data_IF_023881596402
#
_entry.id   IF_023881596402
#
_cell.length_a   1.000
_cell.length_b   1.000
_cell.length_c   1.000
_cell.angle_alpha   90.00
_cell.angle_beta   90.00
_cell.angle_gamma   90.00
#
_symmetry.space_group_name_H-M   'P 1'
#
loop_
_entity.id
_entity.type
_entity.pdbx_description
1 polymer ?
#
# COMPACT_ATOMS: atom_id res chain seq x y z
N UNK A 1 -9.09 19.66 -3.66
CA UNK A 1 -7.83 18.78 -4.04
C UNK A 1 -8.16 18.14 -4.95
N UNK A 2 -7.61 18.37 -6.12
CA UNK A 2 -7.49 17.40 -7.25
C UNK A 2 -6.35 16.16 -7.15
N UNK A 3 -7.13 14.79 -6.76
CA UNK A 3 -6.18 13.61 -6.18
C UNK A 3 -6.17 13.26 -8.01
N UNK A 4 -4.50 12.10 -8.44
CA UNK A 4 -4.45 11.74 -9.52
C UNK A 4 -3.89 10.61 -9.09
N UNK A 5 -4.42 9.06 -9.12
CA UNK A 5 -3.58 8.33 -8.96
C UNK A 5 -2.74 7.48 -10.25
N UNK A 6 -1.43 7.45 -9.77
CA UNK A 6 -0.44 6.73 -10.95
C UNK A 6 0.11 5.32 -10.03
N UNK A 7 0.58 4.70 -11.39
CA UNK A 7 1.46 3.64 -11.10
C UNK A 7 2.84 3.96 -10.13
N UNK A 8 3.18 3.15 -9.39
CA UNK A 8 4.70 2.77 -8.65
C UNK A 8 5.65 2.46 -9.41
N UNK A 9 6.08 3.25 -10.33
CA UNK A 9 7.20 2.67 -11.13
C UNK A 9 8.34 3.12 -10.97
N UNK A 10 9.64 2.24 -11.12
CA UNK A 10 11.24 2.65 -10.92
C UNK A 10 11.39 4.54 -11.41
N UNK A 11 10.68 5.40 -12.14
CA UNK A 11 11.50 6.49 -12.29
C UNK A 11 10.64 7.32 -11.31
N UNK A 12 9.84 6.91 -10.24
CA UNK A 12 9.20 7.02 -9.31
C UNK A 12 9.43 7.41 -8.00
N UNK A 13 10.65 6.59 -7.82
CA UNK A 13 11.42 6.14 -7.17
C UNK A 13 11.96 7.83 -5.67
N UNK A 14 12.38 9.05 -6.35
CA UNK A 14 12.85 9.96 -6.18
C UNK A 14 11.32 10.92 -5.29
N UNK A 15 10.00 10.74 -6.03
CA UNK A 15 8.86 11.15 -5.50
C UNK A 15 8.40 10.38 -4.24
N UNK A 16 8.99 9.06 -3.91
CA UNK A 16 8.24 7.90 -3.09
C UNK A 16 9.24 8.38 -2.04
N UNK A 17 10.42 8.66 -2.08
CA UNK A 17 11.47 9.17 -0.66
C UNK A 17 11.18 10.24 0.06
N UNK A 18 10.36 11.33 -1.02
CA UNK A 18 10.24 12.32 -0.60
C UNK A 18 8.72 12.23 0.76
N UNK A 19 8.01 11.43 -0.54
CA UNK A 19 6.81 10.80 0.45
C UNK A 19 7.03 10.37 1.24
N UNK A 20 8.29 9.58 1.65
CA UNK A 20 8.44 8.92 3.11
C UNK A 20 8.79 9.51 4.06
N UNK A 21 9.95 10.68 3.38
CA UNK A 21 10.57 11.77 4.46
C UNK A 21 9.34 12.68 4.47
N UNK A 22 7.84 12.74 4.09
CA UNK A 22 6.97 13.85 4.38
C UNK A 22 6.19 12.97 5.45
N UNK A 23 6.06 11.77 5.80
CA UNK A 23 5.07 10.85 7.03
C UNK A 23 6.18 11.02 8.01
N UNK A 24 6.80 11.02 8.03
CA UNK A 24 8.29 11.21 8.89
C UNK A 24 8.53 12.56 10.17
N UNK A 25 8.63 13.74 9.24
CA UNK A 25 8.34 14.64 9.52
C UNK A 25 6.99 15.21 10.23
N UNK A 26 5.70 14.30 9.74
CA UNK A 26 4.53 15.01 10.49
C UNK A 26 4.13 13.76 11.58
N UNK A 27 4.64 12.68 11.83
CA UNK A 27 4.46 11.91 12.68
C UNK A 27 5.68 11.55 13.29
N UNK A 28 6.01 10.87 14.12
CA UNK A 28 7.18 10.54 15.05
C UNK A 28 7.42 9.18 14.39
N UNK A 29 6.14 8.23 14.74
CA UNK A 29 6.46 6.48 14.28
C UNK A 29 6.78 6.28 13.37
N UNK A 30 8.21 5.85 13.19
CA UNK A 30 7.88 4.64 11.79
C UNK A 30 9.03 3.57 12.16
N UNK A 31 8.72 2.08 11.98
CA UNK A 31 9.44 1.10 12.01
C UNK A 31 11.14 1.12 11.41
N UNK A 32 10.90 1.91 10.19
CA UNK A 32 12.50 1.98 9.17
C UNK A 32 13.06 3.05 9.25
N UNK A 33 13.73 3.29 8.70
CA UNK A 33 14.65 4.12 8.48
C UNK A 33 15.23 4.38 7.21
N UNK A 34 14.67 5.74 6.03
CA UNK A 34 15.22 6.24 4.90
C UNK A 34 16.48 5.62 4.28
N UNK A 35 17.54 4.93 4.48
CA UNK A 35 18.75 4.45 4.34
C UNK A 35 19.46 4.30 3.03
N UNK A 36 20.12 3.85 2.52
CA UNK A 36 21.36 3.81 1.30
C UNK A 36 20.54 1.99 1.01
N UNK A 37 20.42 1.47 2.28
CA UNK A 37 20.04 0.09 1.51
C UNK A 37 18.75 -0.27 2.10
N UNK A 38 18.05 1.05 2.25
CA UNK A 38 16.57 0.82 2.22
C UNK A 38 16.15 0.89 0.46
N UNK A 39 16.86 2.01 0.04
CA UNK A 39 17.03 2.52 -1.11
C UNK A 39 17.23 1.52 -2.15
N UNK A 40 18.85 0.98 -2.40
CA UNK A 40 18.78 -0.13 -3.23
C UNK A 40 17.90 -1.23 -3.29
N UNK A 41 17.43 -1.71 -2.15
CA UNK A 41 16.07 -2.90 -2.18
C UNK A 41 15.35 -2.34 -2.77
N UNK A 42 14.69 -1.17 -2.64
CA UNK A 42 13.39 -0.43 -3.85
C UNK A 42 13.66 -0.43 -5.13
N UNK A 43 14.81 -0.08 -5.39
CA UNK A 43 15.60 -0.02 -6.83
C UNK A 43 15.79 -1.29 -7.26
N UNK A 44 16.13 -2.53 -6.28
CA UNK A 44 16.55 -3.80 -7.02
C UNK A 44 15.02 -4.55 -7.10
N UNK A 45 14.15 -4.13 -6.67
CA UNK A 45 12.63 -4.86 -6.27
C UNK A 45 11.79 -4.61 -7.86
N UNK A 46 12.27 -3.63 -8.31
CA UNK A 46 11.10 -2.85 -10.28
C UNK A 46 12.23 -4.29 -10.96
N UNK A 47 13.31 -4.64 -10.36
CA UNK A 47 14.22 -5.12 -11.71
C UNK A 47 14.12 -7.24 -11.68
N UNK A 48 13.32 -7.29 -10.08
CA UNK A 48 13.02 -8.48 -10.12
C UNK A 48 12.09 -9.29 -10.35
N UNK A 49 11.98 -10.49 -11.25
CA UNK A 49 10.47 -11.02 -11.45
C UNK A 49 9.59 -11.60 -10.47
N UNK A 50 10.04 -11.44 -9.57
CA UNK A 50 8.77 -12.14 -8.07
C UNK A 50 8.28 -10.77 -7.82
N UNK A 51 8.64 -9.30 -8.22
CA UNK A 51 7.42 -8.47 -7.86
C UNK A 51 6.98 -8.20 -9.19
N UNK A 52 7.25 -8.65 -10.06
CA UNK A 52 5.99 -8.42 -11.38
C UNK A 52 4.39 -8.22 -11.01
N UNK A 53 4.03 -9.73 -10.12
CA UNK A 53 2.39 -9.78 -10.29
C UNK A 53 1.93 -8.35 -8.94
N UNK A 54 3.13 -7.84 -8.15
CA UNK A 54 2.25 -6.24 -7.47
C UNK A 54 1.70 -5.13 -7.98
N UNK A 55 0.66 -4.67 -7.31
CA UNK A 55 0.04 -3.08 -7.84
C UNK A 55 0.81 -2.80 -6.71
N UNK A 56 0.87 -1.52 -7.19
CA UNK A 56 1.67 -0.41 -5.61
C UNK A 56 1.37 1.07 -7.03
N UNK A 57 0.60 1.46 -6.11
CA UNK A 57 0.04 2.56 -6.44
C UNK A 57 0.22 4.30 -5.95
N UNK A 58 0.34 5.01 -6.25
CA UNK A 58 0.69 6.69 -5.83
C UNK A 58 -0.71 7.48 -5.75
N UNK A 59 -0.80 8.31 -4.94
CA UNK A 59 -1.83 9.43 -5.13
C UNK A 59 -0.67 10.89 -4.95
N UNK A 60 -1.49 11.29 -6.23
CA UNK A 60 -0.37 13.04 -6.32
C UNK A 60 -1.66 13.94 -6.18
N UNK A 61 -1.19 14.94 -5.74
CA UNK A 61 -2.03 16.11 -5.44
C UNK A 61 -0.33 17.12 -5.59
N UNK A 62 -1.03 18.44 -6.41
CA UNK A 62 -0.02 19.55 -6.31
C UNK A 62 1.42 19.13 -6.88
N UNK A 63 1.16 18.05 -7.95
CA UNK A 63 2.81 17.75 -8.29
C UNK A 63 4.01 16.83 -7.27
N UNK A 64 3.07 16.27 -6.04
CA UNK A 64 3.64 15.50 -5.16
C UNK A 64 3.08 14.59 -4.61
N UNK A 65 3.48 13.59 -4.15
CA UNK A 65 2.76 12.44 -3.71
C UNK A 65 2.62 12.36 -2.06
N UNK A 66 0.95 12.41 -2.15
CA UNK A 66 0.51 12.49 -0.92
C UNK A 66 0.01 11.39 -0.01
N UNK A 67 -0.06 9.92 -0.84
CA UNK A 67 -0.49 8.22 -0.29
C UNK A 67 -0.26 7.46 -1.22
N UNK A 68 0.13 6.48 -0.49
CA UNK A 68 0.43 5.13 -1.42
C UNK A 68 -0.19 3.91 -1.12
N UNK A 69 -0.35 2.73 -2.22
CA UNK A 69 -1.03 1.40 -1.75
C UNK A 69 -0.19 0.56 -2.16
N UNK A 70 0.62 -0.42 -1.76
CA UNK A 70 1.27 -1.60 -2.06
C UNK A 70 -0.20 -2.50 -2.02
N UNK A 71 0.02 -3.43 -2.84
CA UNK A 71 -0.28 -4.99 -2.58
C UNK A 71 0.50 -6.11 -3.41
N UNK A 72 0.37 -7.29 -3.01
CA UNK A 72 0.91 -8.69 -3.54
C UNK A 72 0.25 -9.66 -4.36
N UNK A 73 0.40 -10.50 -5.12
CA UNK A 73 -0.65 -11.52 -5.38
C UNK A 73 -0.26 -13.16 -4.37
N UNK A 74 -1.28 -13.76 -3.52
CA UNK A 74 -0.69 -14.53 -2.96
C UNK A 74 -1.64 -15.69 -3.82
N UNK A 75 -1.05 -17.14 -3.97
CA UNK A 75 -1.18 -18.28 -4.64
C UNK A 75 -0.56 -19.19 -3.48
N UNK A 76 -1.81 -19.76 -3.36
CA UNK A 76 -1.45 -21.37 -2.18
C UNK A 76 -2.50 -22.79 -2.83
N UNK A 77 -1.44 -23.62 -2.62
CA UNK A 77 -2.26 -24.97 -2.59
C UNK A 77 -3.46 -24.93 -1.75
N UNK A 78 -3.52 -24.30 -0.28
CA UNK A 78 -4.98 -24.55 0.28
C UNK A 78 -6.13 -24.41 -0.31
N UNK A 79 -6.05 -23.55 -1.86
CA UNK A 79 -7.57 -23.75 -2.52
C UNK A 79 -7.25 -23.27 -3.26
N UNK A 80 -6.03 -23.62 -4.26
CA UNK A 80 -5.84 -23.51 -5.60
C UNK A 80 -6.49 -21.97 -6.00
N UNK A 81 -6.07 -21.08 -5.17
CA UNK A 81 -6.81 -19.63 -5.39
C UNK A 81 -5.59 -18.81 -5.82
N UNK A 82 -5.74 -17.37 -6.37
CA UNK A 82 -4.59 -16.48 -6.07
C UNK A 82 -5.61 -15.60 -5.00
N UNK A 83 -5.30 -14.99 -4.46
CA UNK A 83 -5.68 -13.26 -3.36
C UNK A 83 -5.00 -12.70 -3.53
N UNK A 84 -5.57 -11.54 -3.71
CA UNK A 84 -4.60 -10.32 -2.99
C UNK A 84 -3.85 -9.78 -1.73
N UNK A 85 -3.17 -9.44 -1.51
CA UNK A 85 -2.68 -9.18 -0.34
C UNK A 85 -2.24 -7.09 0.08
N UNK A 86 -2.88 -6.69 0.61
CA UNK A 86 -2.38 -5.43 0.68
C UNK A 86 -1.60 -5.50 2.31
N UNK A 87 -0.38 -5.07 1.64
CA UNK A 87 0.48 -4.72 2.20
C UNK A 87 0.73 -3.68 3.12
N UNK A 88 0.48 -2.57 2.67
CA UNK A 88 0.64 -1.17 3.05
C UNK A 88 -0.12 -0.04 2.33
N UNK A 89 -1.06 0.53 3.54
CA UNK A 89 -1.72 1.89 2.57
C UNK A 89 -1.84 3.12 3.30
N UNK A 90 -0.57 4.09 3.12
CA UNK A 90 -0.66 4.95 4.06
C UNK A 90 -0.76 6.48 3.33
N UNK A 91 -1.44 7.67 3.92
CA UNK A 91 -1.32 8.99 2.88
C UNK A 91 -0.86 9.79 4.36
N UNK A 92 -0.32 11.07 3.72
CA UNK A 92 0.29 12.22 4.66
C UNK A 92 -0.78 12.60 5.41
N UNK A 93 0.06 12.66 6.72
CA UNK A 93 -1.35 12.94 7.99
C UNK A 93 -1.87 14.37 7.56
N UNK A 94 -1.52 15.52 6.88
CA UNK A 94 -1.95 16.72 6.51
C UNK A 94 -2.99 16.73 5.26
N UNK A 95 -2.96 15.33 4.44
CA UNK A 95 -3.62 15.18 3.60
C UNK A 95 -5.19 14.34 3.92
N UNK A 96 -5.21 13.67 5.35
CA UNK A 96 -5.97 12.85 5.50
C UNK A 96 -7.41 12.91 5.86
N UNK A 97 -8.61 12.46 5.32
CA UNK A 97 -9.70 12.83 5.38
C UNK A 97 -9.90 13.56 4.12
N UNK A 98 -9.75 13.70 3.45
CA UNK A 98 -9.53 14.23 1.65
C UNK A 98 -10.15 12.96 0.92
N UNK A 99 -10.80 11.73 1.50
CA UNK A 99 -10.50 10.48 0.41
C UNK A 99 -9.60 9.93 -0.27
N UNK A 100 -8.29 10.43 -0.05
CA UNK A 100 -6.93 9.90 -0.66
C UNK A 100 -7.17 8.09 -0.47
N UNK A 101 -6.97 7.96 0.76
CA UNK A 101 -6.91 6.24 0.72
C UNK A 101 -8.06 5.79 -0.12
N UNK A 102 -9.41 6.47 -0.22
CA UNK A 102 -10.36 5.66 -0.39
C UNK A 102 -10.29 5.33 -2.18
N UNK A 103 -9.66 6.68 -2.88
CA UNK A 103 -9.39 6.59 -4.11
C UNK A 103 -8.35 5.91 -4.68
N UNK A 104 -7.47 5.52 -3.99
CA UNK A 104 -6.22 4.42 -4.02
C UNK A 104 -7.12 3.10 -4.10
N UNK A 105 -7.91 2.45 -3.07
CA UNK A 105 -8.15 1.34 -2.58
C UNK A 105 -9.38 0.92 -4.20
N UNK A 106 -9.78 2.32 -4.51
CA UNK A 106 -11.09 2.09 -5.61
C UNK A 106 -10.43 1.37 -6.58
N UNK A 107 -8.81 2.43 -7.13
CA UNK A 107 -8.05 2.05 -8.32
C UNK A 107 -7.20 0.73 -8.10
N UNK A 108 -7.22 0.27 -6.37
CA UNK A 108 -6.30 -0.94 -6.49
C UNK A 108 -7.74 -2.12 -6.80
N UNK A 109 -8.39 -2.01 -6.18
CA UNK A 109 -9.84 -2.73 -6.40
C UNK A 109 -10.44 -2.87 -8.08
N UNK A 110 -10.24 -1.93 -8.73
CA UNK A 110 -10.98 -1.83 -10.07
C UNK A 110 -10.19 -2.79 -11.15
N UNK A 111 -8.10 -3.13 -10.67
CA UNK A 111 -6.76 -3.37 -10.89
C UNK A 111 -7.48 -4.65 -11.15
N UNK A 112 -7.29 -5.24 -9.55
CA UNK A 112 -7.86 -6.48 -9.19
C UNK A 112 -8.67 -7.28 -10.17
N UNK A 113 -10.02 -6.68 -10.05
CA UNK A 113 -11.27 -7.07 -10.83
C UNK A 113 -10.72 -7.39 -12.64
N UNK A 114 -9.67 -6.79 -12.79
CA UNK A 114 -9.26 -6.56 -14.42
C UNK A 114 -8.60 -7.57 -14.86
N UNK A 115 -8.02 -8.39 -13.64
CA UNK A 115 -7.28 -9.52 -13.34
C UNK A 115 -7.67 -10.85 -12.63
N UNK A 116 -9.52 -10.42 -12.74
CA UNK A 116 -10.16 -11.79 -11.88
C UNK A 116 -9.88 -12.06 -10.50
N UNK A 117 -9.00 -11.35 -9.83
CA UNK A 117 -8.85 -11.37 -8.61
C UNK A 117 -9.80 -11.34 -7.29
N UNK A 118 -10.68 -12.18 -6.63
CA UNK A 118 -12.23 -11.80 -5.97
C UNK A 118 -11.61 -11.81 -4.35
N UNK A 119 -10.73 -12.00 -4.03
CA UNK A 119 -10.60 -11.41 -2.72
C UNK A 119 -9.01 -10.58 -2.22
N UNK A 120 -9.27 -9.76 -1.51
CA UNK A 120 -8.46 -8.61 -1.23
C UNK A 120 -8.08 -8.98 0.57
N UNK A 121 -7.16 -9.45 0.37
CA UNK A 121 -6.77 -9.91 2.27
C UNK A 121 -5.50 -8.67 3.32
N UNK A 122 -6.15 -8.05 4.43
CA UNK A 122 -5.10 -6.78 4.94
C UNK A 122 -4.98 -7.44 6.39
N UNK A 123 -3.78 -7.27 6.98
CA UNK A 123 -3.69 -7.01 8.46
C UNK A 123 -3.33 -5.12 8.56
N UNK A 124 -4.99 -5.42 9.50
CA UNK A 124 -5.18 -4.00 9.96
C UNK A 124 -4.32 -3.48 11.09
N UNK A 125 -3.87 -2.49 11.08
CA UNK A 125 -3.06 -1.47 11.80
C UNK A 125 -3.98 -1.60 13.04
N UNK A 126 -3.79 -1.69 14.39
CA UNK A 126 -4.48 -1.94 15.65
C UNK A 126 -5.08 -0.29 16.44
N UNK A 127 -4.41 1.09 15.41
CA UNK A 127 -4.96 2.33 15.70
C UNK A 127 -6.43 2.74 15.87
N UNK A 128 -7.03 3.11 16.41
CA UNK A 128 -8.64 3.86 15.59
C UNK A 128 -8.83 4.44 14.53
N UNK A 129 -7.94 5.34 14.04
CA UNK A 129 -8.08 5.70 12.71
C UNK A 129 -7.64 4.38 11.54
N UNK A 130 -6.83 3.79 11.47
CA UNK A 130 -6.63 2.52 11.21
C UNK A 130 -7.90 1.95 11.12
N UNK A 131 -8.15 1.30 12.41
CA UNK A 131 -9.75 1.00 11.92
C UNK A 131 -11.16 1.59 11.67
N UNK A 132 -11.27 2.25 11.89
CA UNK A 132 -12.36 3.46 11.78
C UNK A 132 -12.69 2.95 9.83
N UNK A 133 -11.37 3.32 8.87
CA UNK A 133 -11.09 3.24 7.81
C UNK A 133 -11.66 1.87 7.16
N UNK A 134 -10.50 0.59 7.93
CA UNK A 134 -11.49 -0.57 7.34
C UNK A 134 -12.16 -1.41 7.89
N UNK A 135 -13.15 -0.75 9.01
CA UNK A 135 -14.62 -0.60 8.95
C UNK A 135 -15.66 -0.43 8.27
N UNK A 136 -15.27 0.87 7.56
CA UNK A 136 -15.78 1.80 6.37
C UNK A 136 -15.49 1.13 4.85
N UNK A 137 -14.82 0.30 4.38
CA UNK A 137 -14.65 -0.31 3.42
C UNK A 137 -15.81 -1.09 3.04
N UNK A 138 -16.65 -1.15 1.68
CA UNK A 138 -18.17 -1.76 1.22
C UNK A 138 -17.49 -3.15 1.33
N UNK A 139 -18.42 -3.92 1.49
CA UNK A 139 -18.22 -5.28 1.17
C UNK A 139 -17.17 -6.19 1.90
N UNK A 140 -16.75 -5.28 3.25
CA UNK A 140 -15.76 -5.91 3.63
C UNK A 140 -16.16 -6.24 5.50
N UNK A 141 -15.05 -7.41 5.71
CA UNK A 141 -15.47 -8.09 6.62
C UNK A 141 -14.18 -8.28 7.53
N UNK A 142 -14.50 -7.70 8.86
CA UNK A 142 -12.96 -8.44 9.86
C UNK A 142 -13.50 -9.64 10.36
N UNK A 143 -12.20 -10.34 10.09
CA UNK A 143 -12.21 -12.04 10.11
C UNK A 143 -11.28 -11.95 11.51
N UNK A 144 -9.96 -12.68 10.87
CA UNK A 144 -8.52 -13.51 11.64
C UNK A 144 -8.12 -12.35 12.52
N UNK A 145 -7.19 -12.81 12.98
CA UNK A 145 -6.29 -12.15 13.90
C UNK A 145 -4.84 -12.59 13.05
N UNK A 146 -3.98 -11.93 13.09
CA UNK A 146 -2.74 -12.41 12.31
C UNK A 146 -1.78 -12.40 13.62
N UNK A 147 -0.78 -12.75 12.92
CA UNK A 147 0.80 -13.19 13.75
C UNK A 147 2.34 -12.79 13.30
N UNK A 148 3.04 -12.40 13.57
CA UNK A 148 4.12 -12.24 13.30
C UNK A 148 5.01 -12.93 13.73
N UNK A 149 6.08 -13.76 12.88
CA UNK A 149 6.86 -14.81 13.62
C UNK A 149 8.08 -14.69 12.51
N UNK A 150 9.39 -14.33 13.38
CA UNK A 150 11.08 -13.68 12.68
C UNK A 150 11.05 -15.28 12.65
N UNK A 151 11.56 -15.12 11.13
CA UNK A 151 12.56 -16.95 10.74
C UNK A 151 13.59 -16.48 10.84
N UNK A 152 14.67 -17.33 11.88
CA UNK A 152 15.60 -17.52 12.31
C UNK A 152 16.68 -17.72 11.62
#
# INVERSE_FOLDING_TARGET
>A
MNIEIRPYIAERIEDVLQFESDLRKEEDFWGWEIDEDYKKSVVASFADSSFSDSISLLAYADGRVIGRIDSSMISSHFDGSTKAYLDWICVVKSCRHHGVAQKLLEELRRQLKDRGITTLIALTAANEEAQRFYKSIPDSLMRDIGIWIDIK
#
